data_IF_933722348578
#
_entry.id   IF_933722348578
#
_cell.length_a   1.000
_cell.length_b   1.000
_cell.length_c   1.000
_cell.angle_alpha   90.00
_cell.angle_beta   90.00
_cell.angle_gamma   90.00
#
_symmetry.space_group_name_H-M   'P 1'
#
loop_
_entity.id
_entity.type
_entity.pdbx_description
1 polymer ?
#
# COMPACT_ATOMS: atom_id res chain seq x y z
N UNK A 1 0.19 14.27 -6.05
CA UNK A 1 -1.25 13.60 -6.56
C UNK A 1 -0.76 12.69 -5.33
N UNK A 2 -2.03 12.41 -4.23
CA UNK A 2 -1.92 11.38 -2.89
C UNK A 2 -1.60 9.91 -3.97
N UNK A 3 -0.52 9.58 -4.25
CA UNK A 3 -0.42 8.49 -4.26
C UNK A 3 -0.44 7.59 -2.98
N UNK A 4 -1.11 7.50 -2.18
CA UNK A 4 -1.10 6.46 -1.10
C UNK A 4 -0.34 5.06 -1.86
N UNK A 5 0.79 4.48 -1.09
CA UNK A 5 1.72 3.46 -1.98
C UNK A 5 1.50 2.86 -0.68
N UNK A 6 0.74 1.34 -0.51
CA UNK A 6 1.73 0.62 0.49
C UNK A 6 2.32 -0.25 0.18
N UNK A 7 2.91 -1.50 1.59
CA UNK A 7 3.60 -1.73 1.12
C UNK A 7 3.21 -2.88 2.33
N UNK A 8 2.94 -4.18 2.09
CA UNK A 8 2.50 -5.40 3.33
C UNK A 8 3.06 -6.95 2.41
N UNK A 9 3.37 -7.62 3.51
CA UNK A 9 3.94 -8.43 4.02
C UNK A 9 3.12 -9.56 4.80
N UNK A 10 3.65 -10.87 3.67
CA UNK A 10 2.16 -12.17 4.18
C UNK A 10 3.58 -13.10 4.41
N UNK A 11 3.64 -13.84 5.77
CA UNK A 11 4.13 -15.14 6.28
C UNK A 11 2.82 -15.91 6.31
N UNK A 12 3.88 -17.22 5.61
CA UNK A 12 3.00 -18.77 6.19
C UNK A 12 3.94 -20.17 6.72
N UNK A 13 3.43 -20.30 7.78
CA UNK A 13 4.22 -21.92 7.89
C UNK A 13 4.27 -22.46 6.81
N UNK A 14 5.09 -23.49 6.63
CA UNK A 14 5.08 -24.51 5.77
C UNK A 14 3.69 -24.92 4.72
N UNK A 15 3.35 -24.73 3.36
CA UNK A 15 2.46 -25.07 2.67
C UNK A 15 1.11 -24.27 3.35
N UNK A 16 0.32 -24.82 2.31
CA UNK A 16 -1.19 -23.53 2.06
C UNK A 16 -1.03 -22.18 1.67
N UNK A 17 -1.44 -21.54 0.77
CA UNK A 17 -2.71 -21.89 -0.51
C UNK A 17 -2.44 -21.48 -1.49
N UNK A 18 -3.42 -22.51 -2.27
CA UNK A 18 -3.27 -22.35 -4.13
C UNK A 18 -4.08 -21.54 -4.33
N UNK A 19 -3.80 -19.94 -3.93
CA UNK A 19 -4.66 -19.06 -4.40
C UNK A 19 -3.63 -18.95 -5.99
N UNK A 20 -4.99 -19.24 -6.68
CA UNK A 20 -4.96 -18.91 -7.64
C UNK A 20 -4.65 -17.26 -8.58
N UNK A 21 -3.67 -17.13 -9.07
CA UNK A 21 -3.98 -15.20 -9.00
C UNK A 21 -4.92 -15.35 -10.67
N UNK A 22 -5.93 -14.80 -10.81
CA UNK A 22 -6.62 -14.69 -11.65
C UNK A 22 -6.28 -13.17 -12.65
N UNK A 23 -5.68 -13.23 -13.71
CA UNK A 23 -5.06 -11.48 -14.41
C UNK A 23 -6.30 -11.06 -14.05
N UNK A 24 -6.15 -9.89 -13.11
CA UNK A 24 -6.67 -8.64 -13.01
C UNK A 24 -8.07 -9.37 -11.94
N UNK A 25 -7.78 -9.24 -10.82
CA UNK A 25 -9.44 -9.19 -9.90
C UNK A 25 -9.97 -7.80 -9.42
N UNK A 26 -11.20 -8.03 -9.72
CA UNK A 26 -12.08 -7.09 -9.77
C UNK A 26 -11.85 -6.63 -8.16
N UNK A 27 -12.92 -5.07 -7.47
CA UNK A 27 -12.88 -4.79 -6.52
C UNK A 27 -13.22 -5.80 -5.32
N UNK A 28 -14.85 -6.60 -5.47
CA UNK A 28 -15.49 -7.33 -4.75
C UNK A 28 -14.60 -8.81 -4.54
N UNK A 29 -13.67 -9.55 -5.71
CA UNK A 29 -13.17 -9.92 -5.48
C UNK A 29 -11.51 -10.19 -4.42
N UNK A 30 -10.71 -8.81 -5.13
CA UNK A 30 -10.02 -8.31 -3.40
C UNK A 30 -10.83 -8.43 -2.11
N UNK A 31 -11.98 -7.73 -1.93
CA UNK A 31 -12.09 -7.46 -0.83
C UNK A 31 -12.37 -9.16 -0.64
N UNK A 32 -13.23 -10.18 -0.62
CA UNK A 32 -13.07 -11.27 -0.72
C UNK A 32 -11.76 -12.21 -0.10
N UNK A 33 -10.70 -11.70 -0.86
CA UNK A 33 -9.17 -12.36 -0.57
C UNK A 33 -9.16 -11.86 0.31
N UNK A 34 -9.13 -10.35 0.56
CA UNK A 34 -8.46 -9.77 1.55
C UNK A 34 -9.05 -10.37 2.68
N UNK A 35 -10.19 -10.66 2.82
CA UNK A 35 -11.37 -11.20 4.53
C UNK A 35 -10.43 -12.79 4.09
N UNK A 36 -10.08 -13.54 2.97
CA UNK A 36 -9.66 -15.03 3.36
C UNK A 36 -8.42 -14.73 4.02
N UNK A 37 -7.37 -13.75 3.69
CA UNK A 37 -6.21 -13.93 3.93
C UNK A 37 -6.08 -13.49 5.41
N UNK A 38 -6.67 -12.17 5.45
CA UNK A 38 -6.47 -11.34 7.23
C UNK A 38 -7.75 -12.64 8.14
N UNK A 39 -8.28 -13.85 7.94
CA UNK A 39 -9.38 -13.94 8.53
C UNK A 39 -8.26 -15.52 9.22
N UNK A 40 -7.34 -15.96 8.24
CA UNK A 40 -6.31 -17.05 8.48
C UNK A 40 -5.27 -17.27 9.06
N UNK A 41 -5.80 -17.81 10.49
CA UNK A 41 -4.43 -17.64 11.86
C UNK A 41 -3.32 -18.25 11.01
N UNK A 42 -3.17 -18.90 10.16
CA UNK A 42 -1.53 -19.41 9.70
C UNK A 42 -1.02 -18.57 9.07
N UNK A 43 -1.92 -17.45 8.48
CA UNK A 43 -1.24 -16.11 7.93
C UNK A 43 -0.91 -15.09 8.87
N UNK A 44 0.48 -14.60 8.68
CA UNK A 44 1.01 -13.45 9.92
C UNK A 44 1.17 -12.49 8.12
N UNK A 45 0.33 -10.96 8.65
CA UNK A 45 0.81 -9.77 7.98
C UNK A 45 1.06 -8.80 8.69
N UNK A 46 1.79 -7.97 7.70
CA UNK A 46 1.79 -6.57 8.60
C UNK A 46 1.65 -5.83 6.96
N UNK A 47 1.03 -4.58 7.22
CA UNK A 47 0.95 -3.82 6.21
C UNK A 47 1.20 -2.24 6.66
N UNK A 48 2.36 -1.75 5.90
CA UNK A 48 2.49 -0.20 5.66
C UNK A 48 2.13 0.84 4.73
N UNK A 49 1.56 1.89 5.10
CA UNK A 49 0.78 2.81 4.24
C UNK A 49 1.50 4.08 4.18
N UNK A 50 1.28 4.61 3.11
CA UNK A 50 2.05 5.70 2.88
C UNK A 50 0.81 7.17 3.06
N UNK A 51 0.55 7.47 3.92
CA UNK A 51 -0.19 8.84 4.05
C UNK A 51 -0.27 9.11 5.44
N UNK A 52 -1.36 10.06 5.48
CA UNK A 52 -1.36 10.40 7.26
C UNK A 52 -2.49 9.81 7.72
N UNK A 53 -2.88 10.01 8.82
CA UNK A 53 -3.93 8.77 9.56
C UNK A 53 -5.16 10.11 9.20
N UNK A 54 -5.84 9.28 8.77
CA UNK A 54 -7.41 9.95 8.85
C UNK A 54 -8.10 9.87 10.18
N UNK A 55 -8.75 10.90 9.86
CA UNK A 55 -9.23 10.95 11.68
C UNK A 55 -9.75 9.83 12.55
N UNK A 56 -10.80 9.07 11.79
CA UNK A 56 -11.99 8.07 11.52
C UNK A 56 -11.52 6.31 11.73
N UNK A 57 -9.98 6.04 10.91
CA UNK A 57 -9.66 5.29 10.48
C UNK A 57 -8.44 4.52 11.05
N UNK A 58 -8.58 3.78 12.60
CA UNK A 58 -7.34 3.19 12.95
C UNK A 58 -7.81 2.17 13.04
N UNK A 59 -7.51 1.66 11.42
CA UNK A 59 -8.11 -0.10 11.96
C UNK A 59 -6.56 -0.35 10.16
N UNK A 60 -5.66 -1.31 10.72
CA UNK A 60 -4.72 -1.87 10.02
C UNK A 60 -3.57 -1.35 9.15
N UNK A 61 -3.41 0.09 9.88
CA UNK A 61 -2.13 0.56 9.18
C UNK A 61 -0.85 0.34 10.92
N UNK A 62 0.21 -0.01 11.01
CA UNK A 62 0.71 -0.14 11.96
C UNK A 62 1.80 1.04 12.19
N UNK A 63 1.88 1.26 10.59
CA UNK A 63 2.87 2.79 10.60
C UNK A 63 2.70 3.09 9.04
N UNK A 64 2.94 4.53 9.41
CA UNK A 64 2.29 5.14 8.10
C UNK A 64 3.37 6.46 7.99
N UNK A 65 3.83 6.41 6.98
CA UNK A 65 4.89 7.40 6.34
C UNK A 65 4.37 8.74 5.41
N UNK A 66 4.34 9.99 6.34
CA UNK A 66 3.43 11.14 5.36
C UNK A 66 4.47 11.33 4.16
N UNK A 67 2.85 11.89 3.35
CA UNK A 67 3.52 12.49 1.95
C UNK A 67 4.86 13.78 2.27
N UNK A 68 4.91 14.07 2.82
CA UNK A 68 6.36 14.78 3.36
C UNK A 68 7.14 14.23 2.93
N UNK A 69 7.23 13.22 4.09
CA UNK A 69 8.45 12.14 3.80
C UNK A 69 9.01 11.29 2.99
N UNK A 70 7.80 11.27 1.92
CA UNK A 70 8.09 10.64 0.65
C UNK A 70 8.48 12.04 -0.38
N UNK A 71 8.27 13.32 -0.04
CA UNK A 71 8.74 14.57 -0.76
C UNK A 71 10.47 14.67 -0.70
N UNK A 72 10.63 14.38 0.22
CA UNK A 72 11.91 14.28 1.31
C UNK A 72 13.20 13.24 0.62
N UNK A 73 12.12 11.95 0.84
CA UNK A 73 13.51 11.04 0.44
C UNK A 73 13.27 10.31 -0.92
N UNK A 74 12.14 10.71 -1.54
CA UNK A 74 11.46 10.01 -3.14
C UNK A 74 10.85 8.59 -2.97
N UNK A 75 9.88 8.45 -4.15
CA UNK A 75 9.28 7.03 -3.44
C UNK A 75 9.84 5.67 -4.20
N UNK A 76 10.92 6.20 -4.31
CA UNK A 76 11.89 4.35 -4.62
C UNK A 76 12.02 4.41 -2.75
N UNK A 77 12.82 5.24 -2.62
CA UNK A 77 13.18 4.86 -1.21
C UNK A 77 12.38 5.36 -0.10
N UNK A 78 10.69 5.66 -0.20
CA UNK A 78 10.15 6.02 0.54
C UNK A 78 9.12 4.09 0.98
N UNK A 79 9.35 3.56 -0.44
CA UNK A 79 8.65 2.31 -0.75
C UNK A 79 9.77 1.27 -0.60
N UNK A 80 11.05 1.32 -0.36
CA UNK A 80 12.05 0.45 0.58
C UNK A 80 11.40 0.57 2.13
N UNK A 81 11.93 1.82 2.55
CA UNK A 81 11.74 1.95 4.16
C UNK A 81 10.48 1.39 4.84
N UNK A 82 9.31 1.66 3.85
CA UNK A 82 7.84 0.72 3.91
C UNK A 82 7.99 -0.81 4.11
N UNK A 83 8.62 -1.10 3.30
CA UNK A 83 9.12 -2.61 3.32
C UNK A 83 9.48 -2.98 4.06
N UNK A 84 10.62 -2.32 4.34
CA UNK A 84 11.59 -2.69 5.76
C UNK A 84 10.69 -2.60 6.90
N UNK A 85 9.80 -1.58 7.41
CA UNK A 85 9.36 -1.56 8.05
C UNK A 85 8.16 -2.42 8.57
N UNK A 86 7.62 -2.51 7.39
CA UNK A 86 6.27 -3.77 7.18
C UNK A 86 7.27 -5.71 8.05
N UNK A 87 8.32 -5.40 7.25
CA UNK A 87 8.87 -6.85 7.76
C UNK A 87 9.34 -6.51 9.60
N UNK A 88 9.76 -5.08 9.94
CA UNK A 88 10.10 -5.35 11.43
C UNK A 88 8.68 -5.18 12.46
N UNK A 89 7.73 -4.89 11.56
CA UNK A 89 6.51 -5.05 12.52
C UNK A 89 5.60 -6.42 12.97
N UNK A 90 6.16 -7.47 11.82
CA UNK A 90 5.92 -8.91 12.07
C UNK A 90 5.79 -9.45 13.94
N UNK A 91 4.72 -10.09 14.03
CA UNK A 91 4.72 -10.44 15.44
C UNK A 91 5.71 -11.35 15.50
N UNK A 92 6.77 -11.77 14.83
CA UNK A 92 7.55 -12.91 14.26
C UNK A 92 8.78 -12.90 13.52
N UNK A 93 9.88 -13.54 14.01
CA UNK A 93 11.09 -13.81 13.06
C UNK A 93 10.27 -13.71 11.66
N UNK A 94 11.58 -13.88 9.97
CA UNK A 94 10.87 -13.85 9.44
C UNK A 94 12.05 -14.53 8.43
N UNK A 95 12.48 -15.81 8.60
CA UNK A 95 13.68 -17.07 7.54
C UNK A 95 13.92 -16.53 6.53
N UNK A 96 13.26 -16.35 5.81
CA UNK A 96 13.23 -15.86 4.10
C UNK A 96 12.06 -14.20 3.44
N UNK A 97 12.54 -13.16 2.68
CA UNK A 97 11.95 -12.50 2.52
C UNK A 97 12.35 -12.33 1.06
N UNK A 98 10.75 -12.03 0.08
CA UNK A 98 10.48 -12.34 -0.91
C UNK A 98 9.77 -10.72 -1.39
N UNK A 99 10.17 -10.43 -2.41
CA UNK A 99 10.01 -8.49 -2.66
C UNK A 99 9.80 -9.01 -4.14
N UNK A 100 8.68 -7.78 -3.91
CA UNK A 100 8.18 -7.71 -5.74
C UNK A 100 8.62 -6.70 -6.13
N UNK A 101 9.72 -6.71 -7.44
CA UNK A 101 10.10 -5.83 -8.11
C UNK A 101 12.01 -6.03 -8.33
N UNK A 102 12.48 -5.47 -8.48
CA UNK A 102 14.37 -5.72 -8.48
C UNK A 102 15.07 -4.55 -7.79
N UNK A 103 14.62 -4.18 -6.55
CA UNK A 103 15.32 -3.72 -5.64
C UNK A 103 15.18 -4.06 -4.18
N UNK A 104 15.99 -4.53 -3.54
CA UNK A 104 15.95 -5.29 -2.45
C UNK A 104 16.01 -4.07 -1.27
N UNK A 105 14.98 -4.30 -0.47
CA UNK A 105 15.23 -3.00 1.18
C UNK A 105 16.52 -3.41 2.14
N UNK A 106 17.12 -2.95 2.86
CA UNK A 106 17.83 -3.43 3.59
C UNK A 106 17.19 -3.86 5.08
N UNK A 107 17.39 -5.20 4.96
CA UNK A 107 16.46 -6.26 5.90
C UNK A 107 17.76 -7.07 6.66
N UNK A 108 17.28 -7.50 8.29
CA UNK A 108 18.50 -8.27 8.88
C UNK A 108 18.42 -9.54 8.41
N UNK A 109 17.03 -9.83 7.16
CA UNK A 109 16.83 -11.32 7.29
C UNK A 109 17.01 -11.25 5.59
N UNK A 110 17.63 -12.91 4.88
CA UNK A 110 17.54 -13.07 3.95
C UNK A 110 16.79 -12.73 2.97
N UNK A 111 16.72 -12.62 1.50
CA UNK A 111 16.10 -12.89 0.63
C UNK A 111 16.68 -12.41 -1.15
N UNK A 112 15.32 -12.60 -1.74
CA UNK A 112 15.37 -11.76 -3.04
C UNK A 112 14.14 -11.20 -3.78
N UNK A 113 14.60 -10.56 -4.66
CA UNK A 113 13.91 -9.64 -5.99
C UNK A 113 13.33 -10.73 -6.48
N UNK A 114 11.99 -10.70 -6.83
CA UNK A 114 11.03 -11.61 -7.84
C UNK A 114 10.55 -9.71 -8.69
N UNK A 115 11.01 -10.26 -10.10
CA UNK A 115 10.04 -8.92 -10.79
C UNK A 115 8.69 -9.72 -11.35
N UNK A 116 7.87 -9.10 -11.21
CA UNK A 116 6.22 -9.80 -11.79
C UNK A 116 5.89 -10.62 -10.52
N UNK A 117 6.77 -10.32 -9.16
CA UNK A 117 6.45 -11.38 -8.06
C UNK A 117 5.10 -11.45 -7.82
N UNK A 118 3.91 -10.51 -7.79
CA UNK A 118 2.79 -10.68 -7.54
C UNK A 118 2.16 -11.68 -8.79
N UNK A 119 2.39 -11.58 -10.00
CA UNK A 119 1.62 -12.70 -10.61
C UNK A 119 2.40 -14.22 -10.95
N UNK A 120 3.57 -14.52 -9.73
CA UNK A 120 4.31 -15.38 -9.84
C UNK A 120 4.22 -16.63 -8.57
N UNK A 121 4.54 -15.76 -7.63
CA UNK A 121 4.74 -15.93 -6.07
C UNK A 121 3.43 -15.72 -4.99
N UNK A 122 2.82 -16.88 -4.25
CA UNK A 122 1.73 -16.01 -3.62
C UNK A 122 1.40 -15.82 -2.62
N UNK A 123 2.99 -15.57 -2.40
CA UNK A 123 2.81 -14.71 -0.86
C UNK A 123 3.48 -13.36 -1.31
N UNK A 124 3.97 -12.87 -2.83
CA UNK A 124 3.60 -11.75 -3.14
C UNK A 124 2.41 -11.05 -3.17
N UNK A 125 1.83 -11.71 -4.26
CA UNK A 125 0.37 -11.77 -4.69
C UNK A 125 -0.61 -11.29 -3.82
N UNK A 126 -0.25 -11.99 -2.28
CA UNK A 126 -1.33 -11.96 -1.00
C UNK A 126 -1.18 -10.80 -0.59
N UNK A 127 0.53 -10.36 -0.41
CA UNK A 127 0.84 -8.82 0.19
C UNK A 127 0.07 -7.78 -0.51
N UNK A 128 0.03 -8.03 -2.19
CA UNK A 128 -0.14 -7.50 -2.75
C UNK A 128 -1.83 -6.85 -2.87
N UNK A 129 -2.73 -8.04 -2.75
CA UNK A 129 -3.79 -7.80 -2.39
C UNK A 129 -4.46 -7.05 -1.01
N UNK A 130 -3.34 -7.37 0.01
CA UNK A 130 -3.52 -6.33 1.66
C UNK A 130 -3.20 -4.99 1.34
N UNK A 131 -2.55 -4.45 0.50
CA UNK A 131 -1.57 -3.28 0.57
C UNK A 131 -2.79 -2.64 -0.11
N UNK A 132 -3.09 -3.29 -1.34
CA UNK A 132 -4.06 -2.46 -2.12
C UNK A 132 -5.74 -2.20 -1.45
N UNK A 133 -5.82 -3.11 -1.04
CA UNK A 133 -7.31 -3.15 -0.15
C UNK A 133 -7.38 -2.12 1.27
N UNK A 134 -6.22 -2.07 1.84
CA UNK A 134 -6.09 -1.31 2.64
C UNK A 134 -6.18 -0.14 2.35
N UNK A 135 -5.09 0.69 1.17
CA UNK A 135 -4.91 1.84 0.31
C UNK A 135 -6.28 2.35 -0.24
N UNK A 136 -6.74 1.09 -0.41
CA UNK A 136 -8.11 1.80 -1.28
C UNK A 136 -9.23 2.32 -0.47
N UNK A 137 -9.68 1.81 1.05
CA UNK A 137 -10.33 2.15 1.99
C UNK A 137 -9.46 3.45 2.63
N UNK A 138 -8.76 3.55 2.82
CA UNK A 138 -8.17 4.89 3.16
C UNK A 138 -8.35 5.49 2.66
N UNK A 139 -8.57 5.78 1.13
CA UNK A 139 -9.07 7.20 0.30
C UNK A 139 -9.87 7.13 0.40
N UNK A 140 -11.04 5.92 0.35
CA UNK A 140 -12.55 6.45 0.88
C UNK A 140 -12.45 6.97 2.43
N UNK A 141 -11.49 6.73 3.45
CA UNK A 141 -11.74 7.37 4.54
C UNK A 141 -11.39 9.00 4.13
N UNK A 142 -10.41 8.95 3.39
CA UNK A 142 -10.14 10.99 2.74
C UNK A 142 -11.14 11.46 2.00
N UNK A 143 -11.57 10.85 1.14
CA UNK A 143 -13.04 11.28 0.49
C UNK A 143 -14.31 11.99 1.57
N UNK A 144 -14.59 11.31 3.05
CA UNK A 144 -14.87 11.81 3.98
C UNK A 144 -14.38 13.03 4.57
N UNK A 145 -12.96 13.02 4.61
CA UNK A 145 -12.46 14.39 5.38
C UNK A 145 -12.65 15.27 4.25
N UNK A 146 -12.25 14.96 2.95
CA UNK A 146 -12.15 15.64 1.95
C UNK A 146 -12.57 15.92 0.29
N UNK A 147 -14.37 15.72 1.07
CA UNK A 147 -15.29 15.80 0.00
C UNK A 147 -15.61 16.38 -1.35
N UNK A 148 -14.44 17.48 -1.38
CA UNK A 148 -14.29 18.18 -2.59
C UNK A 148 -13.56 17.66 -3.41
N UNK A 149 -12.70 16.60 -3.63
CA UNK A 149 -11.88 15.77 -4.23
C UNK A 149 -11.91 14.54 -4.69
N UNK A 150 -13.13 13.86 -4.27
CA UNK A 150 -13.51 12.40 -5.01
C UNK A 150 -12.85 11.49 -5.03
N UNK A 151 -11.28 11.82 -4.07
CA UNK A 151 -10.61 10.72 -3.51
C UNK A 151 -11.26 8.78 -3.31
N UNK A 152 -12.55 8.74 -2.77
CA UNK A 152 -13.11 7.75 -3.31
C UNK A 152 -13.17 6.95 -4.30
N UNK A 153 -13.07 7.50 -5.22
CA UNK A 153 -13.28 7.24 -7.10
C UNK A 153 -12.42 7.30 -7.29
N UNK A 154 -11.26 7.68 -7.76
CA UNK A 154 -10.11 7.61 -8.09
C UNK A 154 -8.91 7.23 -7.40
N UNK A 155 -9.20 7.36 -5.91
CA UNK A 155 -7.95 6.56 -5.23
C UNK A 155 -6.74 7.70 -5.12
N UNK A 156 -6.92 8.99 -4.91
CA UNK A 156 -5.73 9.70 -5.05
C UNK A 156 -4.67 9.51 -6.21
N UNK A 157 -5.11 9.23 -7.49
CA UNK A 157 -4.78 8.89 -8.95
C UNK A 157 -5.20 10.66 -9.26
N UNK A 158 -4.30 11.84 -10.24
CA UNK A 158 -4.38 12.86 -10.32
C UNK A 158 -5.54 12.95 -12.16
N UNK A 159 -6.58 12.32 -12.00
CA UNK A 159 -7.81 12.66 -13.32
C UNK A 159 -7.75 13.93 -13.19
N UNK A 160 -8.60 13.94 -13.95
CA UNK A 160 -8.72 15.90 -14.37
C UNK A 160 -9.77 16.41 -13.37
N UNK A 161 -10.95 15.36 -12.73
CA UNK A 161 -11.34 15.64 -11.90
C UNK A 161 -10.36 16.25 -10.40
N UNK A 162 -10.07 15.24 -10.24
CA UNK A 162 -8.92 15.59 -9.23
C UNK A 162 -8.49 16.93 -9.68
N UNK A 163 -7.38 16.95 -10.47
CA UNK A 163 -6.76 17.99 -11.16
C UNK A 163 -7.59 19.58 -10.67
N UNK A 164 -8.72 19.39 -11.26
CA UNK A 164 -9.73 20.61 -11.08
C UNK A 164 -9.99 20.84 -9.62
N UNK A 165 -10.41 19.71 -9.15
CA UNK A 165 -10.61 19.84 -7.36
C UNK A 165 -9.34 20.62 -6.62
N UNK A 166 -8.02 20.17 -7.10
CA UNK A 166 -6.95 20.63 -6.65
C UNK A 166 -6.52 22.02 -6.81
N UNK A 167 -6.94 22.54 -7.93
CA UNK A 167 -6.74 23.93 -8.64
C UNK A 167 -7.64 25.34 -8.00
N UNK A 168 -9.31 24.76 -7.58
CA UNK A 168 -10.40 25.19 -7.15
C UNK A 168 -9.93 25.19 -5.49
N UNK A 169 -9.56 24.42 -4.67
CA UNK A 169 -9.73 24.45 -3.80
C UNK A 169 -8.59 24.08 -2.70
N UNK A 170 -7.55 24.16 -3.43
CA UNK A 170 -5.54 23.64 -3.06
C UNK A 170 -5.14 22.36 -3.19
N UNK A 171 -4.31 22.57 -2.35
CA UNK A 171 -3.80 20.67 -2.31
C UNK A 171 -3.71 20.70 -0.68
N UNK A 172 -4.14 19.57 -0.24
CA UNK A 172 -4.03 19.53 1.07
C UNK A 172 -3.09 18.64 1.51
N UNK A 173 -3.07 18.13 3.19
CA UNK A 173 -1.74 17.29 3.70
C UNK A 173 -1.40 16.44 3.38
N UNK A 174 -2.36 15.64 2.46
CA UNK A 174 -2.25 14.22 2.19
C UNK A 174 -1.82 14.17 0.66
N UNK A 175 -1.67 15.43 0.17
CA UNK A 175 -1.13 15.36 -1.26
C UNK A 175 0.48 15.33 -1.16
N UNK A 176 1.32 14.91 -2.14
CA UNK A 176 2.75 14.55 -2.77
C UNK A 176 2.50 16.14 -3.36
N UNK A 177 3.66 16.94 -2.53
CA UNK A 177 3.86 18.07 -3.48
C UNK A 177 5.26 17.94 -4.51
N UNK A 178 6.06 17.42 -4.63
CA UNK A 178 6.98 17.06 -5.47
C UNK A 178 6.71 16.45 -6.43
N UNK A 179 5.28 15.86 -6.86
CA UNK A 179 5.06 15.04 -7.70
C UNK A 179 4.01 15.67 -9.04
N UNK A 180 4.88 15.23 -10.08
CA UNK A 180 3.99 15.96 -11.23
C UNK A 180 2.40 15.27 -10.96
N UNK A 181 1.66 16.24 -11.43
CA UNK A 181 1.66 17.41 -11.72
C UNK A 181 1.51 18.86 -10.58
N UNK A 182 1.96 18.55 -9.34
CA UNK A 182 1.95 19.33 -8.68
C UNK A 182 2.84 20.64 -8.29
N UNK A 183 3.93 19.78 -8.88
CA UNK A 183 4.94 20.37 -8.58
C UNK A 183 5.47 21.62 -9.85
N UNK A 184 4.05 21.52 -10.81
CA UNK A 184 4.41 22.61 -11.74
C UNK A 184 3.17 23.54 -11.55
N UNK A 185 2.18 23.33 -10.23
CA UNK A 185 1.21 24.70 -9.79
C UNK A 185 2.15 25.62 -9.00
#
# INVERSE_FOLDING_TARGET
MPRASSASWVWTKRGVVRLLAPKKLDEKQREWLFAQITSNPAIKYAVHVRCLPAKEHLVICKQINPPARIDDINILQATLESMRKSVEDLPMPVDYALIDGNRMPTLDVDGETVVKGDGRVYSIAAASVIAKVTRDRLMVAYDKEYPEYGLGQHKGYGTKAHMLAIHKHGATPIHRMTFAPLNQL
#
